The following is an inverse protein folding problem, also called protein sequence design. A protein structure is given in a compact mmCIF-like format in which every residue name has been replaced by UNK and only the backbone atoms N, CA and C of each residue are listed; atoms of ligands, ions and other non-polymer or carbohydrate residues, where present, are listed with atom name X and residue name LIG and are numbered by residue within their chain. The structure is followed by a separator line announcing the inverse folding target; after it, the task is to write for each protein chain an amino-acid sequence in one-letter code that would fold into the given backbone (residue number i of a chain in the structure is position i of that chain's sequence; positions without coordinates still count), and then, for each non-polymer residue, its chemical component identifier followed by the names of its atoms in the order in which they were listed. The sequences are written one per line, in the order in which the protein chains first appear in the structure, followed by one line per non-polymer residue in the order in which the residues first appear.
data_IF_826499237720
#
_entry.id   IF_826499237720
#
_cell.length_a   1.000
_cell.length_b   1.000
_cell.length_c   1.000
_cell.angle_alpha   90.00
_cell.angle_beta   90.00
_cell.angle_gamma   90.00
#
_symmetry.space_group_name_H-M   'P 1'
#
loop_
_entity.id
_entity.type
_entity.pdbx_description
1 polymer ?
#
# COMPACT_ATOMS: atom_id res chain seq x y z
N UNK A 1 -47.93 26.92 16.13
CA UNK A 1 -47.70 27.32 14.76
C UNK A 1 -48.23 25.43 14.59
N UNK A 2 -49.41 25.62 14.08
CA UNK A 2 -49.70 24.18 13.23
C UNK A 2 -48.71 24.23 11.85
N UNK A 3 -47.76 22.64 11.68
CA UNK A 3 -47.20 22.49 10.72
C UNK A 3 -48.55 21.70 9.73
N UNK A 4 -49.16 22.26 8.57
CA UNK A 4 -49.48 21.42 7.43
C UNK A 4 -48.46 20.06 7.69
N UNK A 5 -49.55 19.30 7.00
CA UNK A 5 -49.10 17.92 6.80
C UNK A 5 -48.42 17.99 5.45
N UNK A 6 -48.74 18.63 4.34
CA UNK A 6 -47.81 18.89 3.26
C UNK A 6 -46.59 19.58 3.45
N UNK A 7 -46.05 20.85 4.55
CA UNK A 7 -44.96 21.31 5.19
C UNK A 7 -44.16 19.94 5.68
N UNK A 8 -45.01 19.41 6.50
CA UNK A 8 -44.07 18.14 7.36
C UNK A 8 -43.23 17.21 6.01
N UNK A 9 -44.24 16.50 5.14
CA UNK A 9 -43.90 15.98 4.18
C UNK A 9 -42.86 16.35 2.87
N UNK A 10 -42.62 17.84 2.62
CA UNK A 10 -41.63 18.44 2.34
C UNK A 10 -40.01 18.04 2.91
N UNK A 11 -40.50 19.20 4.23
CA UNK A 11 -39.47 18.59 5.46
C UNK A 11 -38.82 17.17 5.58
N UNK A 12 -39.45 15.97 5.68
CA UNK A 12 -39.09 14.82 5.67
C UNK A 12 -38.38 14.37 4.37
N UNK A 13 -39.07 15.05 2.91
CA UNK A 13 -38.10 14.75 2.36
C UNK A 13 -36.42 15.07 1.68
N UNK A 14 -37.07 16.61 2.21
CA UNK A 14 -35.44 17.57 2.34
C UNK A 14 -34.32 16.65 3.29
N UNK A 15 -35.08 16.26 4.63
CA UNK A 15 -34.08 15.82 5.14
C UNK A 15 -33.61 14.13 4.37
N UNK A 16 -34.36 13.43 3.93
CA UNK A 16 -33.90 12.41 3.44
C UNK A 16 -32.66 12.36 2.48
N UNK A 17 -33.17 13.98 1.56
CA UNK A 17 -31.78 14.25 0.66
C UNK A 17 -30.39 14.21 0.89
N UNK A 18 -30.51 15.40 2.35
CA UNK A 18 -29.67 15.47 3.21
C UNK A 18 -28.81 14.28 3.75
N UNK A 19 -29.32 13.73 4.43
CA UNK A 19 -28.88 12.08 4.64
C UNK A 19 -28.19 11.55 3.89
N UNK A 20 -29.10 11.38 2.24
CA UNK A 20 -28.34 10.53 1.38
C UNK A 20 -27.21 11.22 0.77
N UNK A 21 -27.17 12.47 0.88
CA UNK A 21 -25.89 13.12 0.43
C UNK A 21 -24.44 12.79 1.27
N UNK A 22 -24.82 12.70 2.65
CA UNK A 22 -23.81 12.81 3.38
C UNK A 22 -23.65 11.79 3.46
N UNK A 23 -24.70 10.58 3.49
CA UNK A 23 -24.08 9.05 3.35
C UNK A 23 -22.85 8.87 1.83
N UNK A 24 -23.59 9.00 1.02
CA UNK A 24 -22.51 9.31 -0.52
C UNK A 24 -21.41 9.94 -0.15
N UNK A 25 -21.30 11.21 0.43
CA UNK A 25 -20.10 11.55 0.33
C UNK A 25 -19.13 10.68 1.61
N UNK A 26 -20.02 10.33 2.49
CA UNK A 26 -18.49 9.66 3.66
C UNK A 26 -18.40 8.29 2.71
N UNK A 27 -19.47 7.61 2.08
CA UNK A 27 -18.74 6.15 1.33
C UNK A 27 -17.48 6.62 0.29
N UNK A 28 -17.63 7.70 -0.49
CA UNK A 28 -16.61 8.44 -1.37
C UNK A 28 -15.47 8.47 -0.73
N UNK A 29 -15.48 9.47 0.47
CA UNK A 29 -14.26 9.63 0.79
C UNK A 29 -13.54 8.68 1.78
N UNK A 30 -14.42 7.40 1.98
CA UNK A 30 -13.41 6.44 2.70
C UNK A 30 -12.82 5.76 0.95
N UNK A 31 -13.56 5.65 -0.60
CA UNK A 31 -12.93 4.77 -1.20
C UNK A 31 -11.46 5.80 -1.49
N UNK A 32 -11.40 6.71 -0.85
CA UNK A 32 -10.58 7.35 -1.09
C UNK A 32 -9.38 7.40 0.07
N UNK A 33 -9.44 7.08 0.80
CA UNK A 33 -8.58 6.91 2.23
C UNK A 33 -7.36 5.93 2.10
N UNK A 34 -6.81 6.65 2.56
CA UNK A 34 -4.87 6.36 2.34
C UNK A 34 -4.29 5.90 1.32
N UNK A 35 -4.72 6.54 -0.15
CA UNK A 35 -4.48 6.64 -1.43
C UNK A 35 -2.60 7.16 -1.11
N UNK A 36 -1.75 6.01 -1.41
CA UNK A 36 -0.44 6.11 -1.24
C UNK A 36 0.37 5.82 -2.35
N UNK A 37 1.05 6.72 -3.16
CA UNK A 37 2.24 5.82 -4.29
C UNK A 37 3.41 6.38 -3.31
N UNK A 38 4.23 5.48 -3.86
CA UNK A 38 6.18 5.83 -3.04
C UNK A 38 7.00 4.97 -3.76
N UNK A 39 8.06 5.53 -3.98
CA UNK A 39 9.28 4.46 -4.23
C UNK A 39 10.40 4.49 -3.54
N UNK A 40 10.77 3.50 -3.42
CA UNK A 40 12.19 3.07 -2.85
C UNK A 40 13.32 2.67 -3.87
N UNK A 41 14.42 2.60 -3.25
CA UNK A 41 15.82 1.35 -3.39
C UNK A 41 16.03 0.76 -2.25
N UNK A 42 15.97 -0.78 -2.92
CA UNK A 42 16.41 -1.46 -1.40
C UNK A 42 17.94 -2.25 -1.57
N UNK A 43 18.46 -2.49 -0.99
CA UNK A 43 19.40 -3.80 -0.92
C UNK A 43 19.21 -5.02 0.24
N UNK A 44 18.45 -6.00 -0.30
CA UNK A 44 17.94 -6.74 0.74
C UNK A 44 18.97 -8.14 0.74
N UNK A 45 19.74 -8.19 1.51
CA UNK A 45 20.73 -9.58 1.88
C UNK A 45 20.02 -10.79 2.76
N UNK A 46 20.18 -11.62 2.26
CA UNK A 46 19.41 -12.56 3.14
C UNK A 46 20.01 -13.33 4.03
N UNK A 47 20.02 -13.63 5.28
CA UNK A 47 20.72 -14.11 6.22
C UNK A 47 20.81 -15.25 5.99
N UNK A 48 22.28 -15.64 6.50
CA UNK A 48 23.25 -17.15 6.22
C UNK A 48 22.96 -17.43 4.43
N UNK A 49 22.62 -16.48 3.84
CA UNK A 49 23.27 -16.59 2.12
C UNK A 49 24.32 -15.69 1.98
N UNK A 50 25.06 -16.16 1.23
CA UNK A 50 26.65 -15.22 1.15
C UNK A 50 26.42 -14.74 -0.32
N UNK A 51 25.80 -15.15 -1.17
CA UNK A 51 25.94 -14.36 -2.63
C UNK A 51 24.40 -14.07 -2.91
N UNK A 52 23.69 -14.54 -2.41
CA UNK A 52 22.12 -14.26 -2.36
C UNK A 52 21.65 -12.78 -1.71
N UNK A 53 20.86 -11.79 -2.76
CA UNK A 53 20.76 -10.73 -2.51
C UNK A 53 19.54 -10.33 -3.30
N UNK A 54 18.93 -9.42 -3.33
CA UNK A 54 18.01 -8.53 -4.07
C UNK A 54 18.43 -6.96 -4.26
N UNK A 55 18.57 -6.55 -5.34
CA UNK A 55 18.54 -4.84 -5.29
C UNK A 55 18.25 -4.10 -6.21
N UNK A 56 17.07 -3.59 -6.18
CA UNK A 56 15.96 -3.21 -6.30
C UNK A 56 15.79 -2.22 -5.89
N UNK A 57 14.09 -1.66 -7.13
CA UNK A 57 13.84 -0.60 -6.86
C UNK A 57 12.51 -0.90 -6.60
N UNK A 58 11.77 -0.69 -5.39
CA UNK A 58 10.22 -1.20 -4.89
C UNK A 58 9.45 -0.08 -4.83
N UNK A 59 8.36 0.15 -5.66
CA UNK A 59 7.38 0.86 -5.70
C UNK A 59 6.46 0.09 -4.94
N UNK A 60 5.63 0.86 -4.15
CA UNK A 60 4.34 1.11 -3.31
C UNK A 60 3.33 1.49 -3.88
N UNK A 61 2.35 1.27 -4.28
CA UNK A 61 0.72 1.51 -4.47
C UNK A 61 0.04 1.22 -3.77
N UNK A 62 -0.77 2.09 -2.93
CA UNK A 62 -2.15 1.41 -1.90
C UNK A 62 -3.25 2.65 -2.99
N UNK A 63 -4.01 1.73 -3.39
CA UNK A 63 -5.29 2.29 -4.27
C UNK A 63 -6.69 2.49 -4.07
N UNK A 64 -7.29 2.83 -4.96
CA UNK A 64 -8.63 3.28 -4.00
C UNK A 64 -9.33 1.78 -3.92
N UNK A 65 -10.43 1.94 -2.84
CA UNK A 65 -11.51 0.59 -2.69
C UNK A 65 -10.47 -0.68 -1.64
N UNK A 66 -9.23 -0.12 -1.13
CA UNK A 66 -8.36 -1.04 -0.10
C UNK A 66 -7.65 -1.98 -1.44
N UNK A 67 -7.25 -1.52 -2.95
CA UNK A 67 -6.53 -2.10 -3.22
C UNK A 67 -4.88 -1.85 -3.67
N UNK A 68 -3.92 -2.65 -3.25
CA UNK A 68 -2.76 -2.13 -3.66
C UNK A 68 -2.04 -2.90 -4.59
N UNK A 69 -0.80 -2.59 -4.78
CA UNK A 69 -0.07 -3.11 -5.79
C UNK A 69 1.32 -2.61 -5.05
N UNK A 70 2.81 -3.78 -4.91
CA UNK A 70 3.82 -3.70 -4.97
C UNK A 70 4.22 -4.14 -6.56
N UNK A 71 5.55 -3.38 -7.30
CA UNK A 71 6.37 -4.04 -8.24
C UNK A 71 7.78 -3.97 -7.62
N UNK A 72 8.36 -5.22 -7.67
CA UNK A 72 9.98 -4.88 -7.20
C UNK A 72 10.82 -5.24 -8.91
N UNK A 73 11.75 -4.39 -8.97
CA UNK A 73 12.55 -4.36 -10.40
C UNK A 73 13.84 -4.20 -9.96
N UNK A 74 14.69 -4.81 -10.75
CA UNK A 74 15.97 -4.57 -10.20
C UNK A 74 16.68 -6.10 -10.58
N UNK A 75 17.23 -6.43 -10.18
CA UNK A 75 18.54 -7.91 -9.99
C UNK A 75 18.59 -8.31 -8.91
N UNK A 76 18.42 -10.09 -8.98
CA UNK A 76 18.91 -10.84 -8.10
C UNK A 76 20.55 -11.27 -8.36
N UNK A 77 21.17 -11.34 -7.52
CA UNK A 77 22.34 -11.80 -7.22
C UNK A 77 22.91 -13.38 -6.66
N UNK A 78 23.04 -14.10 -7.41
CA UNK A 78 23.56 -15.66 -7.05
C UNK A 78 24.61 -16.13 -7.32
N UNK A 79 24.67 -17.47 -6.85
CA UNK A 79 25.45 -17.85 -7.64
C UNK A 79 25.33 -18.74 -9.36
N UNK A 80 24.57 -18.43 -9.87
CA UNK A 80 24.27 -18.19 -11.48
C UNK A 80 24.26 -17.05 -12.10
N UNK A 81 24.78 -15.76 -11.03
CA UNK A 81 25.10 -14.47 -11.71
C UNK A 81 23.83 -13.84 -11.17
N UNK A 82 23.86 -12.60 -11.86
CA UNK A 82 23.37 -11.48 -11.83
C UNK A 82 21.67 -12.01 -12.87
N UNK A 83 20.82 -12.53 -12.18
CA UNK A 83 19.38 -12.53 -13.10
C UNK A 83 18.37 -11.44 -13.11
N UNK A 84 17.85 -10.39 -13.82
CA UNK A 84 17.00 -9.90 -13.71
C UNK A 84 15.06 -10.26 -13.12
N UNK A 85 15.36 -9.54 -12.11
CA UNK A 85 14.02 -9.70 -11.11
C UNK A 85 12.89 -8.38 -12.05
N UNK A 86 11.90 -9.02 -12.18
CA UNK A 86 10.68 -7.71 -12.24
C UNK A 86 9.27 -8.39 -11.62
N UNK A 87 8.82 -8.27 -10.66
CA UNK A 87 7.93 -8.98 -9.96
C UNK A 87 6.58 -8.02 -9.57
N UNK A 88 5.49 -8.27 -9.52
CA UNK A 88 4.17 -7.96 -9.23
C UNK A 88 3.56 -8.31 -8.44
N UNK A 89 3.65 -8.26 -7.42
CA UNK A 89 2.57 -8.35 -5.77
C UNK A 89 1.15 -7.24 -5.99
N UNK A 90 -0.08 -7.90 -6.09
CA UNK A 90 -1.52 -7.41 -5.93
C UNK A 90 -2.10 -7.95 -4.49
N UNK A 91 -2.92 -6.91 -3.63
CA UNK A 91 -3.69 -6.99 -2.45
C UNK A 91 -4.22 -6.29 -2.07
N UNK A 92 -5.06 -6.89 -0.74
CA UNK A 92 -5.82 -5.74 -0.36
C UNK A 92 -5.53 -5.29 1.08
N UNK A 93 -5.79 -4.10 1.57
CA UNK A 93 -5.75 -3.52 2.78
C UNK A 93 -6.22 -2.52 3.25
N UNK A 94 -6.30 -2.74 4.39
CA UNK A 94 -7.17 -1.65 5.39
C UNK A 94 -6.13 -0.42 5.41
N UNK A 95 -6.22 0.49 6.09
CA UNK A 95 -5.83 1.67 6.83
C UNK A 95 -6.17 2.50 8.07
N UNK A 96 -5.27 2.92 8.75
CA UNK A 96 -5.87 3.59 9.71
C UNK A 96 -4.94 5.02 9.57
N UNK A 97 -5.61 6.65 9.85
CA UNK A 97 -4.70 7.48 9.81
C UNK A 97 -4.35 7.36 11.77
N UNK A 98 -3.27 7.77 11.89
CA UNK A 98 -2.72 7.69 13.10
C UNK A 98 -2.72 9.21 13.49
N UNK A 99 -2.08 10.07 12.72
CA UNK A 99 -1.81 11.40 12.95
C UNK A 99 -1.70 12.25 11.79
N UNK A 100 -1.62 13.26 11.35
CA UNK A 100 -1.02 14.20 10.37
C UNK A 100 -0.27 13.79 9.64
N UNK A 101 1.07 12.99 10.12
CA UNK A 101 2.18 13.13 9.54
C UNK A 101 2.22 10.79 9.90
N UNK A 102 1.43 10.65 10.21
CA UNK A 102 1.22 8.99 10.53
C UNK A 102 0.37 8.14 9.92
N UNK A 103 0.39 7.16 9.27
CA UNK A 103 -0.52 5.86 9.04
C UNK A 103 -0.46 5.07 8.96
N UNK A 104 -1.15 4.04 9.25
CA UNK A 104 -1.26 2.45 9.44
C UNK A 104 -1.31 1.92 8.07
N UNK A 105 -1.11 0.88 7.52
CA UNK A 105 -1.38 -0.06 6.86
C UNK A 105 -1.12 -1.21 7.15
N UNK A 106 -2.84 -2.29 6.84
CA UNK A 106 -2.48 -3.97 6.98
C UNK A 106 -3.08 -4.41 5.48
N UNK A 107 -2.23 -5.38 5.15
CA UNK A 107 -1.72 -5.51 3.85
C UNK A 107 -2.35 -6.94 3.70
N UNK A 108 -3.46 -7.74 3.74
CA UNK A 108 -3.66 -8.95 3.14
C UNK A 108 -3.98 -9.44 1.59
N UNK A 109 -4.09 -10.84 1.67
CA UNK A 109 -4.49 -11.49 0.66
C UNK A 109 -3.79 -11.24 -0.69
N UNK A 110 -2.53 -11.18 -0.78
CA UNK A 110 -1.80 -10.70 -1.61
C UNK A 110 -1.44 -11.84 -2.38
N UNK A 111 -0.68 -11.58 -3.80
CA UNK A 111 -0.58 -12.69 -4.84
C UNK A 111 0.66 -11.98 -5.40
N UNK A 112 1.59 -12.69 -6.06
CA UNK A 112 2.56 -12.37 -6.60
C UNK A 112 2.66 -12.75 -8.05
N UNK A 113 3.14 -12.35 -9.27
CA UNK A 113 3.30 -12.19 -10.57
C UNK A 113 4.76 -12.26 -11.23
N UNK A 114 5.50 -13.15 -11.63
CA UNK A 114 6.81 -12.80 -12.95
C UNK A 114 6.15 -12.06 -13.72
N UNK A 115 6.95 -10.84 -14.27
CA UNK A 115 6.95 -10.68 -15.45
C UNK A 115 7.38 -11.64 -16.71
N UNK A 116 7.05 -11.31 -18.04
CA UNK A 116 7.91 -11.83 -18.77
C UNK A 116 8.90 -12.35 -19.46
N UNK A 117 9.56 -10.91 -18.37
CA UNK A 117 11.40 -10.94 -18.58
C UNK A 117 11.79 -11.12 -17.38
N UNK A 118 11.00 -11.91 -16.43
CA UNK A 118 12.16 -12.01 -15.22
C UNK A 118 12.53 -13.45 -14.96
N UNK A 119 14.06 -13.53 -14.75
CA UNK A 119 14.79 -14.61 -15.22
C UNK A 119 15.15 -14.90 -13.66
N UNK A 120 14.51 -14.49 -12.46
CA UNK A 120 14.92 -14.58 -11.05
C UNK A 120 14.24 -15.89 -10.43
N UNK A 121 14.72 -16.83 -9.59
CA UNK A 121 13.92 -17.81 -9.13
C UNK A 121 13.28 -17.16 -8.24
N UNK A 122 11.74 -18.12 -8.38
CA UNK A 122 10.59 -17.50 -7.40
C UNK A 122 10.84 -17.97 -5.22
N UNK A 123 11.72 -18.83 -5.19
CA UNK A 123 12.27 -18.72 -4.23
C UNK A 123 12.88 -17.62 -3.49
N UNK A 124 13.64 -16.73 -4.33
CA UNK A 124 14.39 -15.05 -3.97
C UNK A 124 13.05 -14.45 -3.81
N UNK A 125 12.69 -14.68 -4.53
CA UNK A 125 11.41 -13.07 -4.22
C UNK A 125 10.26 -13.75 -3.16
N UNK A 126 10.23 -15.09 -2.64
CA UNK A 126 9.53 -15.18 -1.85
C UNK A 126 10.12 -15.39 -0.67
N UNK A 127 11.28 -15.54 -0.18
CA UNK A 127 12.29 -15.05 0.84
C UNK A 127 12.17 -13.72 1.10
N UNK A 128 12.27 -12.64 -0.30
CA UNK A 128 11.82 -11.37 -0.56
C UNK A 128 10.82 -10.98 0.46
N UNK A 129 9.65 -11.34 0.22
CA UNK A 129 8.32 -10.99 0.51
C UNK A 129 8.01 -11.27 1.75
N UNK A 130 8.67 -12.73 2.58
CA UNK A 130 8.71 -13.03 3.63
C UNK A 130 9.71 -11.88 4.51
N UNK A 131 10.48 -11.69 4.45
CA UNK A 131 11.20 -10.76 5.11
C UNK A 131 10.70 -9.21 4.94
N UNK A 132 9.37 -8.88 4.44
CA UNK A 132 9.27 -7.85 4.13
C UNK A 132 7.32 -8.20 5.15
N UNK A 133 7.12 -9.47 5.47
CA UNK A 133 5.61 -9.65 5.96
C UNK A 133 5.84 -10.28 7.08
N UNK A 134 6.78 -10.60 7.56
CA UNK A 134 7.02 -11.44 9.09
C UNK A 134 6.65 -13.14 9.02
N UNK A 135 5.08 -13.57 8.03
CA UNK A 135 4.27 -14.36 8.10
C UNK A 135 3.49 -14.51 6.92
N UNK A 136 3.10 -15.26 6.51
CA UNK A 136 2.57 -15.01 5.48
C UNK A 136 1.17 -14.66 5.50
N UNK A 137 0.28 -14.34 6.29
CA UNK A 137 -0.90 -13.76 6.55
C UNK A 137 -1.26 -12.07 6.89
N UNK A 138 -0.05 -11.45 6.56
CA UNK A 138 -0.33 -10.38 6.76
C UNK A 138 0.66 -9.57 6.75
N UNK A 139 0.86 -8.25 5.71
CA UNK A 139 2.11 -6.92 5.90
C UNK A 139 1.38 -5.85 6.76
N UNK A 140 2.15 -5.61 8.11
CA UNK A 140 1.83 -4.36 8.64
C UNK A 140 2.71 -3.50 7.90
N UNK A 141 2.19 -2.00 7.77
CA UNK A 141 3.31 -0.94 7.39
C UNK A 141 2.99 0.26 8.01
N UNK A 142 3.50 0.68 9.15
CA UNK A 142 3.70 2.39 9.59
C UNK A 142 4.35 2.80 8.55
N UNK A 143 3.31 4.01 8.26
CA UNK A 143 3.75 5.14 7.15
C UNK A 143 3.92 6.51 7.80
N UNK A 144 5.20 6.93 8.09
CA UNK A 144 5.28 8.53 8.69
C UNK A 144 6.30 9.00 7.67
N UNK A 145 5.46 10.72 7.63
CA UNK A 145 5.83 11.32 6.67
C UNK A 145 6.74 12.38 7.29
N UNK A 146 8.07 11.98 6.60
CA UNK A 146 9.86 12.34 7.00
C UNK A 146 9.38 14.05 6.45
N UNK A 147 9.10 14.38 5.28
CA UNK A 147 8.71 15.80 4.61
C UNK A 147 7.77 15.73 3.38
N UNK A 148 7.37 17.25 2.94
CA UNK A 148 6.60 16.84 2.03
C UNK A 148 6.67 15.79 0.64
N UNK A 149 7.71 15.41 0.82
CA UNK A 149 8.43 14.13 -1.12
C UNK A 149 9.00 12.88 -0.18
N UNK A 150 8.64 12.83 1.12
CA UNK A 150 9.70 11.37 1.30
C UNK A 150 8.66 10.79 3.05
N UNK A 151 8.28 9.61 2.98
CA UNK A 151 7.67 8.71 3.88
C UNK A 151 8.98 7.95 4.41
N UNK A 152 8.73 7.71 5.63
CA UNK A 152 9.13 6.68 6.87
C UNK A 152 8.26 4.85 6.65
N UNK A 153 8.60 4.18 5.52
CA UNK A 153 7.82 2.66 5.56
C UNK A 153 8.31 1.80 6.61
N UNK A 154 7.72 1.27 7.28
CA UNK A 154 8.44 0.72 8.72
C UNK A 154 7.75 -0.43 9.04
N UNK A 155 8.22 -1.81 9.08
CA UNK A 155 7.02 -2.69 9.89
C UNK A 155 7.78 -3.00 11.22
N UNK A 156 7.11 -3.92 12.12
CA UNK A 156 8.08 -4.69 13.52
C UNK A 156 9.12 -5.71 13.26
N UNK A 157 8.79 -6.25 11.70
CA UNK A 157 9.55 -7.20 11.40
C UNK A 157 10.14 -7.24 10.10
N UNK A 158 9.81 -6.04 9.05
CA UNK A 158 10.54 -5.97 8.12
C UNK A 158 11.49 -4.47 7.69
N UNK A 159 12.10 -4.28 6.67
CA UNK A 159 12.93 -3.34 6.79
C UNK A 159 12.77 -2.03 6.95
N UNK A 160 13.01 -1.14 7.19
CA UNK A 160 12.78 0.51 7.06
C UNK A 160 13.18 0.69 5.87
N UNK A 161 12.16 1.51 5.51
CA UNK A 161 12.32 1.93 3.98
C UNK A 161 12.03 3.38 3.76
N UNK A 162 13.19 3.91 3.35
CA UNK A 162 13.28 5.66 2.84
C UNK A 162 12.02 5.45 1.22
N UNK A 163 10.71 6.14 1.69
CA UNK A 163 10.15 5.83 0.49
C UNK A 163 9.91 7.58 -0.25
N UNK A 164 10.43 7.62 -1.69
CA UNK A 164 9.96 9.14 -2.64
C UNK A 164 8.70 9.06 -3.27
N UNK A 165 7.66 9.83 -1.85
CA UNK A 165 6.21 10.03 -2.60
C UNK A 165 6.26 10.45 -4.92
N UNK A 166 5.73 10.14 -5.34
CA UNK A 166 5.69 10.24 -6.76
C UNK A 166 4.74 11.24 -6.93
N UNK A 167 5.23 12.18 -8.19
CA UNK A 167 4.42 13.18 -8.63
C UNK A 167 2.65 12.89 -8.18
N UNK A 168 2.42 14.10 -7.73
CA UNK A 168 0.50 14.00 -7.80
C UNK A 168 -0.13 13.18 -6.44
N UNK A 169 0.77 12.61 -5.72
CA UNK A 169 0.51 11.78 -4.66
C UNK A 169 0.54 12.12 -3.48
N UNK A 170 -0.31 12.21 -2.86
CA UNK A 170 -0.66 12.73 -1.77
C UNK A 170 -0.23 12.01 -0.10
N UNK A 171 0.21 12.33 0.88
CA UNK A 171 -0.07 11.36 2.28
C UNK A 171 -1.25 12.12 2.98
N UNK A 172 -2.26 11.93 2.23
CA UNK A 172 -3.52 12.83 3.57
C UNK A 172 -4.18 11.75 4.31
#
# INVERSE_FOLDING_TARGET
MKISGKVLCLLSGLLFIIVAVYTQSVLFSNQQDGLMVCSTKGIMRFENMIDENVNGNIHFNFGSNGKGSIVVEGYTDSKAGWLYLQRYVKFSYTTQRVSPTERHYNISQWESRASSIDESPDVIFDYFMREMSDSHDGLFLNAQKLNDKALLLSSINSPLYICTLKPGSKFD
#
